data_IF_906646230972
#
_entry.id   IF_906646230972
#
_cell.length_a   1.000
_cell.length_b   1.000
_cell.length_c   1.000
_cell.angle_alpha   90.00
_cell.angle_beta   90.00
_cell.angle_gamma   90.00
#
_symmetry.space_group_name_H-M   'P 1'
#
loop_
_entity.id
_entity.type
_entity.pdbx_description
1 polymer ?
#
# COMPACT_ATOMS: atom_id res chain seq x y z
N UNK A 1 9.27 20.23 2.66
CA UNK A 1 9.14 20.55 1.48
C UNK A 1 8.74 18.94 0.90
N UNK A 2 7.61 18.61 1.17
CA UNK A 2 6.97 17.36 1.23
C UNK A 2 6.46 17.10 -0.59
N UNK A 3 7.72 16.45 -1.54
CA UNK A 3 7.86 15.78 -3.15
C UNK A 3 6.69 15.22 -3.16
N UNK A 4 5.21 15.90 -3.43
CA UNK A 4 4.23 15.35 -4.18
C UNK A 4 4.61 15.54 -5.97
N UNK A 5 4.63 14.09 -6.28
CA UNK A 5 4.66 13.54 -7.36
C UNK A 5 3.46 13.46 -8.33
N UNK A 6 3.24 13.67 -9.34
CA UNK A 6 2.03 13.53 -10.05
C UNK A 6 2.40 12.37 -10.69
N UNK A 7 1.73 11.03 -10.38
CA UNK A 7 1.95 9.65 -11.39
C UNK A 7 0.64 10.01 -12.46
N UNK A 8 -0.43 10.05 -12.46
CA UNK A 8 -1.12 9.81 -13.37
C UNK A 8 -2.53 11.49 -13.20
N UNK A 9 -3.25 11.43 -14.53
CA UNK A 9 -4.17 12.42 -14.67
C UNK A 9 -5.06 11.22 -15.06
N UNK A 10 -6.50 11.38 -14.16
CA UNK A 10 -7.67 10.69 -14.51
C UNK A 10 -9.09 11.76 -14.63
N UNK A 11 -9.67 11.85 -15.57
CA UNK A 11 -10.18 12.91 -15.94
C UNK A 11 -9.98 14.40 -15.97
N UNK A 12 -8.86 14.64 -16.12
CA UNK A 12 -8.81 16.02 -15.35
C UNK A 12 -8.25 16.01 -13.66
N UNK A 13 -8.48 15.01 -12.94
CA UNK A 13 -8.09 15.29 -11.63
C UNK A 13 -6.33 14.20 -11.55
N UNK A 14 -5.83 15.53 -10.97
CA UNK A 14 -4.61 15.05 -10.74
C UNK A 14 -4.23 14.09 -9.65
N UNK A 15 -4.02 12.77 -9.80
CA UNK A 15 -3.77 11.94 -8.89
C UNK A 15 -1.92 12.20 -8.05
N UNK A 16 -1.82 12.88 -7.23
CA UNK A 16 -0.39 13.15 -6.91
C UNK A 16 -0.09 12.08 -5.48
N UNK A 17 1.14 11.18 -5.47
CA UNK A 17 1.63 10.74 -4.68
C UNK A 17 2.44 11.64 -3.56
N UNK A 18 2.09 11.82 -2.15
CA UNK A 18 3.43 12.03 -1.73
C UNK A 18 4.42 10.99 -1.08
N UNK A 19 5.31 11.54 -1.66
CA UNK A 19 6.71 10.13 -0.98
C UNK A 19 6.79 9.90 0.04
N UNK A 20 6.60 10.84 1.46
CA UNK A 20 6.46 10.44 2.42
C UNK A 20 5.45 9.49 3.14
N UNK A 21 4.68 9.56 2.25
CA UNK A 21 3.27 8.49 2.61
C UNK A 21 3.36 7.47 1.53
N UNK A 22 4.37 7.15 0.67
CA UNK A 22 4.24 6.10 -0.20
C UNK A 22 5.35 4.92 0.17
N UNK A 23 6.26 5.87 1.43
CA UNK A 23 7.23 4.94 2.13
C UNK A 23 6.88 4.09 3.03
N UNK A 24 6.15 5.06 4.04
CA UNK A 24 5.06 4.43 5.49
C UNK A 24 3.71 3.31 4.66
N UNK A 25 3.27 3.91 3.54
CA UNK A 25 2.37 2.67 3.06
C UNK A 25 3.18 1.46 3.10
N UNK A 26 4.01 1.66 1.62
CA UNK A 26 5.41 0.20 1.78
C UNK A 26 5.86 -0.48 2.97
N UNK A 27 5.93 0.21 4.05
CA UNK A 27 6.32 -0.08 5.21
C UNK A 27 5.08 -1.41 5.66
N UNK A 28 4.26 -0.18 6.05
CA UNK A 28 3.04 -1.07 6.26
C UNK A 28 2.51 -2.36 6.02
N UNK A 29 2.32 -2.31 4.08
CA UNK A 29 2.45 -3.32 3.33
C UNK A 29 3.25 -4.90 3.49
N UNK A 30 4.82 -4.33 4.07
CA UNK A 30 5.68 -5.03 4.36
C UNK A 30 5.26 -5.72 5.39
N UNK A 31 4.81 -5.11 6.56
CA UNK A 31 4.60 -5.77 8.03
C UNK A 31 3.94 -6.58 7.45
N UNK A 32 2.69 -5.96 7.05
CA UNK A 32 1.19 -6.98 7.01
C UNK A 32 1.91 -8.43 6.04
N UNK A 33 2.53 -8.31 4.92
CA UNK A 33 2.22 -9.12 4.29
C UNK A 33 3.68 -10.70 4.65
N UNK A 34 4.25 -9.81 5.59
CA UNK A 34 5.40 -10.72 6.14
C UNK A 34 5.46 -11.18 7.74
N UNK A 35 4.56 -10.35 8.36
CA UNK A 35 4.32 -10.37 10.00
C UNK A 35 2.69 -10.72 10.04
N UNK A 36 1.62 -9.81 9.97
CA UNK A 36 0.51 -9.94 10.72
C UNK A 36 -0.10 -11.08 9.88
N UNK A 37 -0.14 -11.45 8.08
CA UNK A 37 -1.07 -11.91 7.38
C UNK A 37 -0.22 -13.72 7.55
N UNK A 38 0.80 -13.77 7.72
CA UNK A 38 1.13 -15.31 7.76
C UNK A 38 0.59 -15.55 9.14
N UNK A 39 0.80 -15.03 10.30
CA UNK A 39 0.70 -15.14 11.43
C UNK A 39 -0.87 -15.80 11.78
N UNK A 40 -1.77 -15.24 10.49
CA UNK A 40 -3.32 -15.56 10.69
C UNK A 40 -3.80 -16.32 9.59
N UNK A 41 -3.27 -16.39 8.51
CA UNK A 41 -3.49 -17.08 7.42
C UNK A 41 -2.60 -17.96 7.06
N UNK A 42 -2.09 -18.56 7.61
CA UNK A 42 -1.27 -19.87 7.17
C UNK A 42 -1.03 -20.86 5.95
N UNK A 43 -0.15 -20.61 5.22
CA UNK A 43 0.12 -22.02 4.36
C UNK A 43 -0.47 -21.08 2.81
N UNK A 44 -0.64 -20.39 3.07
CA UNK A 44 -1.01 -19.30 1.62
C UNK A 44 0.22 -18.99 0.92
N UNK A 45 0.57 -18.89 -0.67
CA UNK A 45 1.47 -18.27 -1.48
C UNK A 45 1.74 -16.51 -0.55
N UNK A 46 3.21 -16.45 -1.10
CA UNK A 46 3.45 -15.37 -0.93
C UNK A 46 3.27 -14.28 -1.18
N UNK A 47 2.90 -14.57 -2.72
CA UNK A 47 2.16 -13.68 -3.64
C UNK A 47 0.85 -13.31 -3.32
N UNK A 48 0.35 -13.67 -2.04
CA UNK A 48 -1.10 -14.06 -1.48
C UNK A 48 -1.66 -13.01 -0.90
N UNK A 49 -0.27 -12.95 0.14
CA UNK A 49 -0.44 -11.84 1.42
C UNK A 49 0.19 -10.95 0.86
N UNK A 50 0.92 -10.29 0.14
CA UNK A 50 1.56 -8.92 -0.78
C UNK A 50 0.18 -9.00 -1.31
N UNK A 51 -0.54 -9.41 -1.93
CA UNK A 51 -1.75 -8.36 -2.43
C UNK A 51 -3.09 -8.25 -1.89
N UNK A 52 -2.88 -9.00 -0.55
CA UNK A 52 -3.63 -8.27 1.00
C UNK A 52 -3.39 -7.34 1.65
N UNK A 53 -2.43 -7.15 1.93
CA UNK A 53 -1.75 -6.09 2.23
C UNK A 53 -1.49 -4.45 1.32
N UNK A 54 -1.30 -4.56 0.02
CA UNK A 54 -1.94 -3.83 -0.95
C UNK A 54 -3.41 -3.59 -0.83
N UNK A 55 -4.22 -4.43 -0.86
CA UNK A 55 -6.13 -3.86 -0.49
C UNK A 55 -5.94 -2.98 0.79
N UNK A 56 -5.63 -3.82 1.61
CA UNK A 56 -5.36 -3.17 2.87
C UNK A 56 -4.65 -1.53 3.04
N UNK A 57 -3.50 -1.66 2.62
CA UNK A 57 -3.04 -0.38 2.19
C UNK A 57 -3.88 0.84 1.98
N UNK A 58 -4.16 0.20 0.42
CA UNK A 58 -5.34 1.03 -0.37
C UNK A 58 -6.94 1.69 0.17
N UNK A 59 -7.27 0.20 0.82
CA UNK A 59 -8.26 0.56 2.07
C UNK A 59 -7.91 1.92 2.95
N UNK A 60 -7.51 1.39 3.59
CA UNK A 60 -6.56 2.83 4.69
C UNK A 60 -6.32 4.41 4.18
N UNK A 61 -5.80 4.04 3.15
CA UNK A 61 -5.38 5.55 2.22
C UNK A 61 -6.60 6.04 1.95
N UNK A 62 -7.93 5.38 1.90
CA UNK A 62 -9.48 5.79 1.22
C UNK A 62 -10.14 5.97 2.69
N UNK A 63 -9.67 5.53 3.22
CA UNK A 63 -10.74 5.48 4.37
C UNK A 63 -10.48 7.13 5.46
#
# INVERSE_FOLDING_TARGET
LGRSLTLFSVFGIEVKVNLGWALIATFIAWSLAQGFFPTFHEGLPRSTYWAMALVAVVGLALS
#
